data_IF_104044295746
#
_entry.id   IF_104044295746
#
_cell.length_a   1.000
_cell.length_b   1.000
_cell.length_c   1.000
_cell.angle_alpha   90.00
_cell.angle_beta   90.00
_cell.angle_gamma   90.00
#
_symmetry.space_group_name_H-M   'P 1'
#
loop_
_entity.id
_entity.type
_entity.pdbx_description
1 polymer ?
#
# COMPACT_ATOMS: atom_id res chain seq x y z
N UNK A 1 -1.31 -20.54 -7.14
CA UNK A 1 0.04 -20.35 -7.73
C UNK A 1 0.92 -21.60 -7.28
N UNK A 2 1.15 -21.70 -6.00
CA UNK A 2 2.29 -22.55 -5.40
C UNK A 2 2.07 -23.68 -5.81
N UNK A 3 0.85 -24.49 -6.45
CA UNK A 3 0.15 -25.94 -6.99
C UNK A 3 0.25 -25.81 -8.47
N UNK A 4 -0.05 -24.47 -9.45
CA UNK A 4 -0.13 -24.49 -10.34
C UNK A 4 -1.15 -24.17 -11.10
N UNK A 5 -2.00 -24.10 -10.01
CA UNK A 5 -3.34 -23.82 -11.04
C UNK A 5 -3.78 -22.57 -11.21
N UNK A 6 -2.99 -21.25 -10.79
CA UNK A 6 -3.01 -19.75 -11.12
C UNK A 6 -1.55 -19.46 -11.65
N UNK A 7 -1.70 -19.04 -12.52
CA UNK A 7 0.37 -17.97 -13.45
C UNK A 7 0.08 -16.98 -12.44
N UNK A 8 -0.64 -15.89 -12.23
CA UNK A 8 -0.54 -14.87 -11.89
C UNK A 8 -1.98 -14.56 -10.56
N UNK A 9 -1.47 -13.48 -9.34
CA UNK A 9 -2.19 -13.04 -8.38
C UNK A 9 -2.04 -11.47 -7.73
N UNK A 10 -3.09 -11.40 -7.51
CA UNK A 10 -2.78 -9.81 -6.59
C UNK A 10 -3.05 -10.44 -4.93
N UNK A 11 -1.82 -10.08 -4.08
CA UNK A 11 -2.35 -10.33 -3.05
C UNK A 11 -1.75 -9.32 -1.26
N UNK A 12 -1.91 -9.08 -0.45
CA UNK A 12 -1.10 -8.08 0.30
C UNK A 12 0.11 -8.59 0.58
N UNK A 13 1.15 -7.84 0.39
CA UNK A 13 2.54 -8.20 0.54
C UNK A 13 2.57 -8.98 2.28
N UNK A 14 2.00 -8.60 3.08
CA UNK A 14 1.94 -9.68 4.49
C UNK A 14 0.89 -10.61 4.33
N UNK A 15 0.72 -11.00 3.88
CA UNK A 15 -0.17 -12.62 3.53
C UNK A 15 0.99 -13.34 2.39
N UNK A 16 2.26 -12.71 1.65
CA UNK A 16 3.05 -13.28 1.04
C UNK A 16 4.05 -13.59 1.59
N UNK A 17 4.36 -12.66 2.54
CA UNK A 17 5.26 -12.69 3.60
C UNK A 17 5.26 -13.77 4.57
N UNK A 18 4.03 -14.09 5.09
CA UNK A 18 3.49 -14.72 6.21
C UNK A 18 3.66 -15.98 5.17
N UNK A 19 3.19 -16.62 4.54
CA UNK A 19 2.85 -17.20 4.11
C UNK A 19 4.28 -18.40 3.24
N UNK A 20 5.43 -17.61 3.04
CA UNK A 20 6.11 -17.91 2.51
C UNK A 20 5.87 -18.85 0.98
N UNK A 21 5.16 -18.51 0.11
CA UNK A 21 4.95 -19.14 -0.82
C UNK A 21 6.18 -19.19 -2.02
N UNK A 22 5.99 -20.01 -2.84
CA UNK A 22 7.16 -19.76 -3.90
C UNK A 22 6.00 -19.51 -5.22
N UNK A 23 6.48 -18.30 -4.92
CA UNK A 23 6.22 -17.41 -6.60
C UNK A 23 7.21 -16.22 -6.65
N UNK A 24 7.13 -15.11 -7.48
CA UNK A 24 7.64 -14.10 -7.34
C UNK A 24 6.82 -12.65 -7.51
N UNK A 25 7.66 -11.60 -6.69
CA UNK A 25 6.87 -10.75 -6.95
C UNK A 25 7.53 -10.21 -8.04
N UNK A 26 6.07 -9.64 -9.09
CA UNK A 26 6.51 -8.68 -10.19
C UNK A 26 6.14 -7.54 -9.85
N UNK A 27 5.25 -7.29 -9.17
CA UNK A 27 5.22 -5.43 -9.63
C UNK A 27 4.41 -4.86 -7.56
N UNK A 28 5.23 -4.11 -7.10
CA UNK A 28 4.29 -3.20 -6.27
C UNK A 28 3.17 -2.51 -6.69
N UNK A 29 1.66 -2.37 -6.56
CA UNK A 29 0.86 -2.00 -6.52
C UNK A 29 0.21 -0.97 -6.60
N UNK A 30 0.59 0.21 -5.37
CA UNK A 30 0.27 1.23 -4.81
C UNK A 30 -0.70 1.57 -3.72
N UNK A 31 -1.50 0.59 -4.13
CA UNK A 31 -2.89 0.79 -3.28
C UNK A 31 -2.84 -0.57 -1.97
N UNK A 32 -3.78 -0.02 -1.10
CA UNK A 32 -4.21 -0.99 0.04
C UNK A 32 -2.72 -0.76 0.71
N UNK A 33 -2.59 -0.21 0.82
CA UNK A 33 -1.60 0.03 2.05
C UNK A 33 -2.05 0.07 3.20
N UNK A 34 -1.41 -0.75 3.91
CA UNK A 34 -1.29 -1.03 5.07
C UNK A 34 0.18 -1.17 6.40
N UNK A 35 0.37 -1.44 7.41
CA UNK A 35 1.21 -1.64 8.14
C UNK A 35 0.99 -2.59 9.16
N UNK A 36 1.86 -3.76 9.55
CA UNK A 36 2.10 -4.49 10.63
C UNK A 36 2.64 -4.15 12.00
N UNK A 37 1.98 -3.99 13.08
CA UNK A 37 2.27 -3.07 13.73
C UNK A 37 2.15 -3.74 15.33
N UNK A 38 2.92 -3.54 16.04
CA UNK A 38 2.68 -4.12 17.63
C UNK A 38 1.67 -3.11 18.10
N UNK A 39 1.31 -3.11 18.76
CA UNK A 39 0.04 -2.45 19.48
C UNK A 39 -0.17 -2.83 21.26
N UNK A 40 -0.08 -2.59 22.30
CA UNK A 40 -0.31 -2.56 23.55
C UNK A 40 -1.51 -1.62 24.60
N UNK A 41 -2.11 -2.13 25.48
CA UNK A 41 -3.15 -1.34 25.96
C UNK A 41 -2.57 -0.03 26.47
N UNK A 42 -3.69 1.26 25.95
CA UNK A 42 -3.74 2.69 25.96
C UNK A 42 -2.57 3.18 27.46
N UNK A 43 -3.06 2.33 28.49
CA UNK A 43 -2.82 2.63 30.00
C UNK A 43 -1.29 2.13 29.90
N UNK A 44 -0.61 1.10 29.37
CA UNK A 44 0.65 0.74 29.74
C UNK A 44 1.52 1.67 29.35
N UNK A 45 2.48 1.80 29.69
CA UNK A 45 4.10 2.70 29.59
C UNK A 45 4.72 1.90 28.82
N UNK A 46 5.06 2.00 27.56
CA UNK A 46 5.98 1.76 26.38
C UNK A 46 7.16 2.40 26.92
N UNK A 47 8.21 1.28 26.82
CA UNK A 47 10.00 2.28 26.76
C UNK A 47 11.10 1.40 25.86
N UNK A 48 10.34 1.00 24.75
CA UNK A 48 11.32 0.29 23.84
C UNK A 48 10.82 -1.49 23.54
N UNK A 49 11.48 -2.04 22.63
CA UNK A 49 11.15 -3.64 22.40
C UNK A 49 11.39 -3.85 23.39
N UNK A 50 11.98 -4.18 24.24
CA UNK A 50 12.23 -4.76 26.14
C UNK A 50 10.84 -5.07 26.89
N UNK A 51 10.02 -4.20 26.02
CA UNK A 51 8.72 -4.51 26.40
C UNK A 51 7.94 -5.40 26.93
N UNK A 52 8.50 -6.10 25.57
CA UNK A 52 7.42 -7.45 25.02
C UNK A 52 8.28 -8.54 25.46
N UNK A 53 9.40 -8.81 26.39
CA UNK A 53 9.93 -10.03 26.68
C UNK A 53 8.98 -10.38 28.14
N UNK A 54 9.06 -11.77 28.20
CA UNK A 54 8.09 -12.19 28.89
C UNK A 54 6.64 -12.61 28.49
N UNK A 55 6.63 -11.75 27.63
CA UNK A 55 4.53 -11.06 27.23
C UNK A 55 4.07 -12.37 25.95
N UNK A 56 2.86 -11.94 26.40
CA UNK A 56 2.20 -12.31 25.72
C UNK A 56 1.93 -12.08 24.26
N UNK A 57 2.04 -12.08 23.21
CA UNK A 57 1.63 -11.18 21.73
C UNK A 57 0.64 -12.03 21.45
N UNK A 58 -1.14 -12.10 20.58
CA UNK A 58 -1.76 -12.27 20.05
C UNK A 58 -1.45 -11.86 18.56
N UNK A 59 -1.54 -12.94 17.40
CA UNK A 59 -1.41 -12.75 16.35
C UNK A 59 -2.36 -13.14 15.30
N UNK A 60 -2.32 -13.16 13.98
CA UNK A 60 -2.71 -13.43 12.67
C UNK A 60 -1.28 -13.83 12.01
N UNK A 61 -0.27 -13.42 12.51
CA UNK A 61 0.72 -13.43 11.36
C UNK A 61 2.08 -13.86 12.15
N UNK A 62 2.31 -15.17 12.77
CA UNK A 62 3.23 -15.79 13.81
C UNK A 62 4.53 -15.80 13.09
N UNK A 63 4.89 -15.56 11.27
CA UNK A 63 6.06 -16.18 10.89
C UNK A 63 6.56 -14.67 11.10
N UNK A 64 6.18 -13.53 10.30
CA UNK A 64 6.39 -12.07 10.46
C UNK A 64 7.21 -12.00 12.02
N UNK A 65 6.33 -11.96 12.78
CA UNK A 65 6.71 -11.61 14.49
C UNK A 65 7.94 -12.37 14.76
N UNK A 66 7.53 -13.59 14.45
CA UNK A 66 8.84 -14.58 15.03
C UNK A 66 9.69 -13.94 14.42
N UNK A 67 9.75 -13.93 13.22
CA UNK A 67 10.79 -13.10 12.44
C UNK A 67 11.79 -11.69 12.81
N UNK A 68 10.68 -11.02 13.12
CA UNK A 68 11.06 -9.91 14.07
C UNK A 68 11.65 -9.95 15.35
N UNK A 69 11.20 -10.57 16.67
CA UNK A 69 11.53 -10.97 17.49
C UNK A 69 12.83 -11.14 18.08
N UNK A 70 12.79 -12.69 16.98
CA UNK A 70 14.19 -13.13 16.58
C UNK A 70 15.17 -11.98 16.00
N UNK A 71 15.24 -11.32 15.64
CA UNK A 71 16.38 -10.09 14.68
C UNK A 71 16.30 -8.99 16.03
N UNK A 72 15.61 -9.18 16.55
CA UNK A 72 15.59 -7.52 17.90
C UNK A 72 16.07 -8.54 19.39
N UNK A 73 16.60 -9.84 19.48
CA UNK A 73 16.78 -10.67 20.08
C UNK A 73 15.77 -10.94 21.71
N UNK A 74 14.41 -10.40 21.36
CA UNK A 74 13.24 -10.51 22.39
C UNK A 74 12.69 -12.13 22.14
N UNK A 75 12.75 -12.17 23.52
CA UNK A 75 11.99 -13.53 24.10
C UNK A 75 10.39 -13.05 24.58
N UNK A 76 9.63 -13.52 23.56
CA UNK A 76 7.93 -13.20 23.56
C UNK A 76 6.78 -14.78 23.51
N UNK A 77 6.17 -15.01 23.74
CA UNK A 77 4.89 -15.81 23.60
C UNK A 77 4.68 -15.36 22.56
N UNK A 78 4.03 -16.29 21.51
CA UNK A 78 3.41 -16.05 20.13
C UNK A 78 2.11 -16.87 20.63
N UNK A 79 1.04 -16.45 20.69
CA UNK A 79 -0.89 -16.82 20.53
C UNK A 79 -1.39 -16.59 19.19
N UNK A 80 -1.26 -17.68 18.33
CA UNK A 80 -1.81 -17.33 16.87
C UNK A 80 -3.18 -17.36 17.22
N UNK A 81 -3.71 -16.81 16.53
CA UNK A 81 -5.46 -16.53 16.45
C UNK A 81 -5.71 -16.00 15.13
N UNK A 82 -6.95 -16.68 14.75
CA UNK A 82 -7.97 -16.16 13.41
C UNK A 82 -8.81 -15.35 14.05
N UNK A 83 -8.42 -13.98 13.27
CA UNK A 83 -9.65 -12.40 13.43
C UNK A 83 -9.44 -12.67 14.48
N UNK A 84 -10.19 -10.85 14.76
CA UNK A 84 -10.58 -10.18 16.24
C UNK A 84 -9.19 -9.86 17.38
N UNK A 85 -8.22 -10.41 16.48
CA UNK A 85 -6.63 -9.87 17.03
C UNK A 85 -6.89 -9.09 18.42
N UNK A 86 -7.06 -7.67 18.24
CA UNK A 86 -7.46 -6.50 18.81
C UNK A 86 -8.28 -6.74 19.84
N UNK A 87 -9.16 -7.85 20.32
CA UNK A 87 -9.99 -7.94 21.46
C UNK A 87 -9.29 -8.36 22.88
N UNK A 88 -7.92 -9.48 22.19
CA UNK A 88 -7.41 -10.08 23.24
C UNK A 88 -6.52 -10.00 24.54
N UNK A 89 -6.29 -8.37 24.01
CA UNK A 89 -6.02 -7.95 25.69
C UNK A 89 -6.94 -7.58 26.49
N UNK A 90 -8.32 -7.03 26.01
CA UNK A 90 -9.20 -6.63 27.07
C UNK A 90 -9.83 -8.06 27.62
N UNK A 91 -9.76 -9.03 27.21
CA UNK A 91 -10.07 -10.60 27.29
C UNK A 91 -8.76 -10.84 28.58
N UNK A 92 -7.80 -10.54 28.56
CA UNK A 92 -6.92 -11.25 29.26
C UNK A 92 -6.43 -12.37 28.89
N UNK A 93 -6.11 -12.20 27.26
CA UNK A 93 -5.64 -13.80 26.70
C UNK A 93 -4.50 -13.22 26.11
N UNK A 94 -3.98 -12.19 25.95
CA UNK A 94 -2.70 -11.92 25.64
C UNK A 94 -2.20 -10.38 26.40
N UNK A 95 -1.26 -10.15 26.14
CA UNK A 95 -0.58 -8.60 26.57
C UNK A 95 -0.41 -7.43 25.65
N UNK A 96 -0.25 -8.14 24.42
CA UNK A 96 0.20 -7.34 23.41
C UNK A 96 -0.35 -7.84 22.33
N UNK A 97 -0.84 -7.01 21.16
CA UNK A 97 -1.19 -7.75 19.62
C UNK A 97 -0.37 -7.39 18.67
N UNK A 98 -0.22 -8.07 17.40
CA UNK A 98 0.69 -7.50 16.56
C UNK A 98 -0.47 -8.23 14.96
N UNK A 99 -0.67 -6.99 14.79
CA UNK A 99 -2.19 -7.21 13.85
C UNK A 99 -1.55 -6.49 12.16
N UNK A 100 -2.16 -6.09 11.38
CA UNK A 100 -2.93 -5.10 10.35
C UNK A 100 -3.58 -4.12 11.25
N UNK A 101 -2.49 -2.63 10.58
CA UNK A 101 -3.15 -1.48 10.87
C UNK A 101 -3.25 -0.42 9.31
N UNK A 102 -4.38 -0.47 9.25
CA UNK A 102 -4.65 0.84 8.25
C UNK A 102 -4.45 2.39 9.09
N UNK A 103 -5.87 2.53 9.30
CA UNK A 103 -6.37 3.78 10.14
C UNK A 103 -5.92 4.56 11.40
N UNK A 104 -5.90 2.88 12.17
CA UNK A 104 -5.54 2.89 13.31
C UNK A 104 -6.79 2.59 14.16
N UNK A 105 -8.34 2.98 13.86
CA UNK A 105 -9.46 3.27 14.05
C UNK A 105 -10.01 1.76 15.20
N UNK A 106 -9.60 0.92 14.71
CA UNK A 106 -10.12 -0.67 15.58
C UNK A 106 -8.97 -0.40 16.67
N UNK A 107 -7.95 -0.36 16.68
CA UNK A 107 -6.40 0.14 17.82
C UNK A 107 -7.38 0.62 18.95
N UNK A 108 -7.77 1.88 18.46
CA UNK A 108 -8.60 3.10 19.72
C UNK A 108 -9.42 2.69 20.04
N UNK A 109 -10.62 1.76 19.10
CA UNK A 109 -12.11 1.69 19.92
C UNK A 109 -11.76 0.28 20.65
N UNK A 110 -10.68 -0.44 20.53
CA UNK A 110 -10.39 -1.63 21.63
C UNK A 110 -9.02 -0.90 22.79
N UNK A 111 -8.95 -0.12 23.14
CA UNK A 111 -8.08 0.75 24.05
C UNK A 111 -6.72 0.40 23.55
N UNK A 112 -6.26 0.24 22.52
CA UNK A 112 -5.01 -0.40 22.16
C UNK A 112 -4.28 1.01 21.89
N UNK A 113 -2.78 1.02 21.71
CA UNK A 113 -2.19 2.19 21.05
C UNK A 113 -1.33 1.66 20.46
N UNK A 114 -0.79 2.22 19.15
CA UNK A 114 0.50 1.12 17.98
C UNK A 114 1.62 1.76 18.83
N UNK A 115 2.57 1.05 18.99
CA UNK A 115 3.84 1.23 19.76
C UNK A 115 5.04 1.10 18.21
N UNK A 116 5.07 0.22 17.72
CA UNK A 116 6.26 -0.07 16.65
C UNK A 116 5.93 -0.54 15.39
N UNK A 117 6.19 -0.49 14.34
CA UNK A 117 5.63 -0.05 13.32
C UNK A 117 6.82 -1.34 12.56
N UNK A 118 6.77 -2.81 12.37
CA UNK A 118 7.41 -3.69 12.10
C UNK A 118 7.25 -4.36 9.97
N UNK A 119 6.28 -4.30 9.76
CA UNK A 119 6.51 -4.61 8.33
C UNK A 119 5.07 -2.99 7.66
N UNK A 120 5.87 -2.54 6.74
CA UNK A 120 4.75 -1.63 5.72
C UNK A 120 4.02 -2.80 4.57
N UNK A 121 2.78 -2.61 4.02
CA UNK A 121 2.64 -3.41 2.76
C UNK A 121 1.33 -2.80 2.43
N UNK A 122 1.72 -3.07 1.05
CA UNK A 122 0.54 -2.76 0.09
C UNK A 122 0.29 -4.00 -0.80
N UNK A 123 -0.84 -3.89 -1.53
CA UNK A 123 -1.07 -4.95 -2.71
C UNK A 123 -0.13 -5.30 -3.88
N UNK A 124 0.36 -6.15 -4.04
CA UNK A 124 1.69 -6.51 -4.91
C UNK A 124 1.05 -7.33 -6.08
N UNK A 125 1.73 -7.89 -7.67
CA UNK A 125 0.81 -8.25 -8.18
C UNK A 125 1.93 -9.78 -7.86
N UNK A 126 2.02 -10.57 -8.05
CA UNK A 126 2.83 -12.23 -7.61
C UNK A 126 2.47 -13.22 -9.26
N UNK A 127 3.51 -13.84 -9.84
CA UNK A 127 3.38 -14.56 -10.66
C UNK A 127 4.19 -15.71 -9.91
N UNK A 128 3.50 -17.15 -10.98
CA UNK A 128 4.50 -18.12 -10.70
C UNK A 128 5.72 -18.25 -11.78
N UNK A 129 6.45 -18.92 -10.60
CA UNK A 129 7.97 -19.24 -11.22
C UNK A 129 8.59 -19.88 -12.80
N UNK A 130 7.35 -20.59 -12.98
CA UNK A 130 7.52 -21.62 -14.47
C UNK A 130 6.39 -20.60 -15.75
N UNK A 131 6.43 -19.66 -15.79
CA UNK A 131 5.18 -19.06 -16.96
C UNK A 131 6.28 -19.30 -18.37
N UNK A 132 5.31 -20.07 -19.28
CA UNK A 132 5.65 -19.83 -20.60
C UNK A 132 6.06 -18.68 -21.49
N UNK A 133 6.75 -18.33 -22.31
CA UNK A 133 7.50 -17.09 -22.69
C UNK A 133 6.09 -16.57 -23.09
N UNK A 134 4.59 -17.10 -23.84
CA UNK A 134 3.94 -16.87 -24.23
C UNK A 134 3.11 -16.15 -23.13
N UNK A 135 3.07 -16.70 -21.89
CA UNK A 135 2.43 -15.83 -20.65
C UNK A 135 3.72 -14.73 -19.81
N UNK A 136 4.39 -14.80 -20.20
CA UNK A 136 5.52 -13.81 -20.09
C UNK A 136 4.83 -12.39 -20.84
N UNK A 137 4.77 -12.69 -22.32
CA UNK A 137 4.58 -11.69 -23.11
C UNK A 137 3.11 -11.00 -22.41
N UNK A 138 1.90 -11.54 -22.43
CA UNK A 138 1.01 -11.37 -21.77
C UNK A 138 0.89 -10.33 -20.37
N UNK A 139 1.94 -10.61 -19.15
CA UNK A 139 2.36 -10.69 -18.06
C UNK A 139 3.11 -8.73 -18.27
N UNK A 140 3.66 -9.42 -19.27
CA UNK A 140 4.44 -7.75 -20.04
C UNK A 140 3.63 -6.68 -20.14
N UNK A 141 2.97 -6.66 -20.89
CA UNK A 141 1.66 -6.31 -21.53
C UNK A 141 0.49 -5.59 -20.59
N UNK A 142 0.22 -6.55 -19.47
CA UNK A 142 -0.95 -5.78 -18.07
C UNK A 142 -0.02 -5.43 -17.91
N UNK A 143 1.29 -5.31 -17.35
CA UNK A 143 2.50 -4.38 -16.46
C UNK A 143 2.49 -2.88 -17.02
N UNK A 144 2.37 -3.00 -18.49
CA UNK A 144 2.08 -1.72 -19.05
C UNK A 144 1.37 -1.20 -19.10
N UNK A 145 0.53 -1.93 -18.83
CA UNK A 145 -1.35 -1.43 -19.06
C UNK A 145 -1.43 -0.50 -17.40
N UNK A 146 -1.18 -1.03 -16.20
CA UNK A 146 -1.03 -0.98 -14.85
C UNK A 146 -0.21 0.13 -14.95
N UNK A 147 1.78 0.32 -15.30
CA UNK A 147 2.19 1.52 -15.47
C UNK A 147 1.40 3.06 -15.96
N UNK A 148 0.44 2.88 -16.91
CA UNK A 148 -0.16 3.66 -17.82
C UNK A 148 -1.07 4.30 -17.01
N UNK A 149 -2.02 3.59 -15.97
CA UNK A 149 -2.99 4.25 -15.32
C UNK A 149 -2.51 5.03 -14.10
N UNK A 150 -1.35 4.14 -13.31
CA UNK A 150 -0.70 4.46 -12.41
C UNK A 150 0.18 5.83 -12.78
N UNK A 151 0.67 6.42 -13.72
CA UNK A 151 1.35 7.57 -14.36
C UNK A 151 0.08 8.22 -14.77
N UNK A 152 -1.06 7.94 -14.81
CA UNK A 152 -2.12 8.74 -15.01
C UNK A 152 -2.93 9.70 -13.63
N UNK A 153 -3.00 8.88 -12.75
CA UNK A 153 -3.46 8.97 -11.58
C UNK A 153 -3.79 9.93 -10.80
N UNK A 154 -2.58 10.87 -11.02
CA UNK A 154 -2.38 12.25 -10.58
C UNK A 154 -2.46 13.54 -11.42
N UNK A 155 -3.20 12.86 -12.75
CA UNK A 155 -3.06 13.91 -13.86
C UNK A 155 -4.14 14.46 -14.24
N UNK A 156 -4.48 16.00 -14.65
CA UNK A 156 -5.89 16.24 -15.17
C UNK A 156 -5.43 16.85 -16.66
N UNK A 157 -6.40 16.51 -17.63
CA UNK A 157 -6.36 16.93 -18.67
C UNK A 157 -6.88 17.87 -19.07
N UNK A 158 -6.80 19.05 -19.11
CA UNK A 158 -7.66 20.71 -18.77
C UNK A 158 -7.47 21.00 -20.72
N UNK A 159 -8.76 20.92 -21.05
CA UNK A 159 -9.32 21.90 -22.06
C UNK A 159 -9.99 23.12 -22.24
N UNK A 160 -9.68 23.84 -22.46
CA UNK A 160 -10.42 25.39 -23.20
C UNK A 160 -10.45 25.98 -23.58
N UNK A 161 -11.86 26.74 -23.77
CA UNK A 161 -11.61 28.04 -24.80
C UNK A 161 -10.97 29.31 -24.36
N UNK A 162 -10.35 29.87 -24.76
CA UNK A 162 -9.72 30.99 -24.03
C UNK A 162 -9.73 32.44 -25.24
N UNK A 163 -9.94 33.95 -24.99
CA UNK A 163 -9.84 34.26 -25.95
C UNK A 163 -8.43 35.00 -25.49
N UNK A 164 -7.70 34.88 -27.00
CA UNK A 164 -6.47 35.48 -27.25
C UNK A 164 -5.62 36.65 -26.94
N UNK A 165 -6.79 37.62 -26.02
CA UNK A 165 -5.68 38.72 -25.03
C UNK A 165 -5.67 38.15 -23.63
N UNK A 166 -6.47 36.90 -23.56
CA UNK A 166 -6.07 36.51 -21.90
C UNK A 166 -4.85 35.13 -21.89
N UNK A 167 -4.12 35.16 -23.24
CA UNK A 167 -3.12 33.88 -23.28
C UNK A 167 -2.46 33.41 -21.98
N UNK A 168 -1.73 34.71 -22.37
CA UNK A 168 -0.19 34.95 -21.16
C UNK A 168 -0.93 34.61 -19.60
N UNK A 169 -1.91 35.06 -19.29
CA UNK A 169 -2.63 35.35 -18.12
C UNK A 169 -2.74 34.01 -17.44
N UNK A 170 -3.31 32.89 -18.27
CA UNK A 170 -3.99 31.70 -18.42
C UNK A 170 -2.64 30.78 -18.49
N UNK A 171 -1.76 30.90 -19.28
CA UNK A 171 -0.31 30.46 -19.23
C UNK A 171 0.49 30.64 -18.13
N UNK A 172 0.45 31.54 -17.25
CA UNK A 172 1.13 31.80 -16.18
C UNK A 172 0.53 31.20 -14.95
N UNK A 173 -0.82 30.27 -15.29
CA UNK A 173 -1.42 29.85 -13.93
C UNK A 173 -1.17 28.49 -14.48
N UNK A 174 -1.67 28.11 -15.41
CA UNK A 174 -1.40 26.67 -16.16
C UNK A 174 -0.50 26.21 -17.17
N UNK A 175 0.94 26.49 -16.57
CA UNK A 175 2.29 26.01 -17.27
C UNK A 175 2.15 24.55 -17.75
N UNK A 176 1.18 23.82 -17.40
CA UNK A 176 1.43 22.55 -17.51
C UNK A 176 3.03 21.92 -17.35
N UNK A 177 3.23 19.76 -17.85
CA UNK A 177 4.03 19.29 -17.41
C UNK A 177 5.18 19.88 -17.95
N UNK A 178 5.27 20.40 -19.77
CA UNK A 178 6.36 20.42 -20.29
C UNK A 178 5.64 21.75 -20.86
N UNK A 179 4.42 22.31 -21.83
CA UNK A 179 3.88 23.18 -22.48
C UNK A 179 2.25 23.03 -22.85
N UNK A 180 1.49 23.82 -22.88
CA UNK A 180 0.61 23.72 -23.28
C UNK A 180 0.30 23.59 -25.05
N UNK A 181 -0.44 22.90 -25.44
CA UNK A 181 -0.88 23.20 -26.96
C UNK A 181 -2.05 24.43 -26.77
N UNK A 182 -2.11 25.14 -27.75
CA UNK A 182 -2.31 26.44 -28.33
C UNK A 182 -3.20 25.75 -29.81
N UNK A 183 -4.48 25.70 -30.12
CA UNK A 183 -4.99 26.00 -31.21
C UNK A 183 -5.94 26.75 -31.68
N UNK A 184 -6.12 27.45 -32.64
CA UNK A 184 -7.00 29.04 -33.08
C UNK A 184 -8.35 28.08 -33.50
N UNK A 185 -9.16 28.97 -32.88
CA UNK A 185 -10.75 28.20 -33.29
C UNK A 185 -10.98 28.74 -34.11
N UNK A 186 -12.17 28.38 -34.74
CA UNK A 186 -12.86 29.15 -36.02
C UNK A 186 -13.57 30.55 -35.50
N UNK A 187 -14.04 30.64 -34.41
CA UNK A 187 -14.33 31.90 -33.51
C UNK A 187 -13.10 32.47 -33.35
N UNK A 188 -13.19 33.70 -34.42
CA UNK A 188 -11.49 34.86 -35.01
C UNK A 188 -11.82 35.25 -33.36
N UNK A 189 -10.15 35.57 -32.69
CA UNK A 189 -9.76 35.89 -31.46
C UNK A 189 -10.06 35.30 -30.40
N UNK A 190 -10.23 33.52 -30.85
CA UNK A 190 -10.50 32.70 -29.55
C UNK A 190 -9.05 31.70 -29.50
N UNK A 191 -8.81 30.93 -29.27
CA UNK A 191 -7.79 29.99 -28.82
C UNK A 191 -8.20 28.53 -27.83
N UNK A 192 -7.93 27.48 -28.33
CA UNK A 192 -8.40 26.34 -27.40
C UNK A 192 -6.66 25.93 -26.74
N UNK A 193 -6.99 25.47 -25.73
CA UNK A 193 -5.76 25.40 -24.76
C UNK A 193 -5.85 24.14 -24.42
N UNK A 194 -4.80 23.37 -24.33
CA UNK A 194 -4.96 21.89 -24.12
C UNK A 194 -3.82 21.69 -23.22
N UNK A 195 -3.85 21.07 -22.04
CA UNK A 195 -2.88 21.13 -21.18
C UNK A 195 -2.79 20.01 -20.03
N UNK A 196 -1.74 19.21 -19.72
CA UNK A 196 -2.39 18.32 -18.42
C UNK A 196 -1.40 18.78 -17.35
N UNK A 197 -2.03 18.75 -16.12
CA UNK A 197 -1.69 18.80 -14.73
C UNK A 197 -1.63 18.24 -13.75
N UNK A 198 -0.38 17.81 -12.80
CA UNK A 198 -0.59 17.19 -11.90
C UNK A 198 -1.89 17.79 -10.77
N UNK A 199 -2.64 16.85 -10.15
CA UNK A 199 -3.69 17.07 -9.36
C UNK A 199 -3.05 17.57 -7.74
N UNK A 200 -3.09 18.72 -7.10
CA UNK A 200 -2.50 18.86 -5.93
C UNK A 200 -3.22 18.69 -4.64
#
# INVERSE_FOLDING_TARGET
MATGVADLGIVGENEFMEKEKQARIVKNLGFSKCRLSLAIPKDEEYQGLEWFSGRKIATSYPVILNKFLKDNHINADIHVITGSVEIAPGIGLADAIFDIVSSGSTLVSNRLKEVEVVVESEAILIANNNLTDEKLEILEELIFRINAVQAAEDKKYILMNVPNNSLDKILEVLPGIKSPTIMPLAKEGWSSVHTVLEEK
#
